data_IF_848478605597
#
_entry.id   IF_848478605597
#
_cell.length_a   1.000
_cell.length_b   1.000
_cell.length_c   1.000
_cell.angle_alpha   90.00
_cell.angle_beta   90.00
_cell.angle_gamma   90.00
#
_symmetry.space_group_name_H-M   'P 1'
#
loop_
_entity.id
_entity.type
_entity.pdbx_description
1 polymer ?
#
# COMPACT_ATOMS: atom_id res chain seq x y z
N UNK A 1 20.85 12.59 -27.74
CA UNK A 1 19.45 12.78 -27.56
C UNK A 1 18.60 11.81 -27.15
N UNK A 2 18.80 10.84 -27.57
CA UNK A 2 18.17 9.45 -28.04
C UNK A 2 18.13 8.18 -26.89
N UNK A 3 18.46 8.46 -25.14
CA UNK A 3 18.73 7.37 -24.59
C UNK A 3 17.57 7.81 -23.26
N UNK A 4 17.38 9.10 -23.48
CA UNK A 4 16.07 9.47 -22.16
C UNK A 4 14.67 9.52 -22.73
N UNK A 5 14.12 9.15 -24.24
CA UNK A 5 13.18 8.53 -24.73
C UNK A 5 12.81 7.50 -24.48
N UNK A 6 13.64 6.59 -24.70
CA UNK A 6 13.86 5.15 -24.54
C UNK A 6 13.32 4.06 -23.71
N UNK A 7 13.74 5.37 -22.11
CA UNK A 7 13.69 5.14 -21.00
C UNK A 7 12.70 5.31 -20.32
N UNK A 8 11.84 6.54 -20.60
CA UNK A 8 10.47 7.04 -20.43
C UNK A 8 9.39 6.76 -20.95
N UNK A 9 9.51 5.90 -22.52
CA UNK A 9 8.49 5.10 -23.08
C UNK A 9 8.45 3.66 -22.53
N UNK A 10 9.66 2.65 -22.29
CA UNK A 10 9.63 1.57 -21.48
C UNK A 10 9.17 1.83 -20.41
N UNK A 11 9.65 3.36 -19.38
CA UNK A 11 8.65 2.85 -18.20
C UNK A 11 7.27 3.83 -17.92
N UNK A 12 6.95 3.82 -19.14
CA UNK A 12 5.50 3.94 -19.01
C UNK A 12 4.65 2.87 -19.13
N UNK A 13 5.26 1.96 -20.96
CA UNK A 13 5.12 0.34 -20.50
C UNK A 13 4.71 -0.27 -19.77
N UNK A 14 5.91 -0.26 -18.92
CA UNK A 14 6.11 -0.97 -17.47
C UNK A 14 4.87 -0.89 -16.57
N UNK A 15 4.56 0.10 -16.46
CA UNK A 15 3.57 1.10 -15.88
C UNK A 15 2.18 0.43 -16.14
N UNK A 16 2.31 0.50 -17.31
CA UNK A 16 0.59 -0.05 -17.71
C UNK A 16 0.22 -1.68 -17.69
N UNK A 17 1.61 -2.16 -17.74
CA UNK A 17 1.48 -3.59 -17.38
C UNK A 17 1.00 -3.95 -15.90
N UNK A 18 1.45 -3.21 -14.86
CA UNK A 18 1.73 -3.16 -13.35
C UNK A 18 0.39 -2.97 -13.38
N UNK A 19 -0.49 -1.85 -13.50
CA UNK A 19 -1.80 -1.45 -13.38
C UNK A 19 -2.77 -2.70 -13.91
N UNK A 20 -2.93 -2.69 -14.88
CA UNK A 20 -3.66 -3.91 -15.85
C UNK A 20 -3.79 -5.32 -15.19
N UNK A 21 -2.60 -5.58 -14.41
CA UNK A 21 -2.01 -6.97 -13.59
C UNK A 21 -2.54 -6.56 -12.31
N UNK A 22 -2.67 -5.38 -11.92
CA UNK A 22 -3.17 -4.95 -10.46
C UNK A 22 -5.16 -5.31 -10.26
N UNK A 23 -5.66 -5.18 -11.50
CA UNK A 23 -7.09 -4.94 -12.09
C UNK A 23 -7.54 -6.43 -11.89
N UNK A 24 -6.44 -7.10 -12.70
CA UNK A 24 -6.96 -8.25 -12.89
C UNK A 24 -6.72 -9.36 -10.91
N UNK A 25 -5.68 -9.15 -10.63
CA UNK A 25 -5.33 -10.04 -9.65
C UNK A 25 -6.43 -9.14 -8.72
N UNK A 26 -6.69 -8.57 -8.62
CA UNK A 26 -7.84 -7.39 -7.81
C UNK A 26 -9.03 -8.38 -8.25
N UNK A 27 -9.61 -8.55 -9.10
CA UNK A 27 -11.00 -9.09 -9.53
C UNK A 27 -10.94 -10.63 -9.49
N UNK A 28 -9.36 -11.64 -9.32
CA UNK A 28 -10.16 -13.01 -9.62
C UNK A 28 -8.95 -13.85 -8.60
N UNK A 29 -7.91 -12.58 -8.05
CA UNK A 29 -6.82 -13.38 -7.28
C UNK A 29 -5.60 -14.04 -8.28
N UNK A 30 -4.87 -13.86 -7.40
CA UNK A 30 -3.28 -14.87 -7.75
C UNK A 30 -3.51 -16.29 -8.93
N UNK A 31 -3.91 -16.94 -7.88
CA UNK A 31 -4.50 -18.39 -8.54
C UNK A 31 -5.02 -17.80 -9.80
N UNK A 32 -6.25 -17.46 -9.74
CA UNK A 32 -7.10 -17.39 -10.94
C UNK A 32 -6.73 -16.57 -12.26
N UNK A 33 -5.82 -15.66 -11.76
CA UNK A 33 -5.33 -14.50 -13.12
C UNK A 33 -3.90 -15.44 -13.86
N UNK A 34 -4.30 -15.36 -14.81
CA UNK A 34 -3.02 -15.93 -16.00
C UNK A 34 -2.12 -14.47 -16.68
N UNK A 35 -0.92 -14.77 -17.37
CA UNK A 35 -0.33 -13.80 -17.90
C UNK A 35 -0.92 -13.46 -19.37
N UNK A 36 -1.81 -14.10 -19.69
CA UNK A 36 -2.92 -14.09 -20.68
C UNK A 36 -4.75 -12.61 -20.57
N UNK A 37 -4.47 -13.10 -19.61
CA UNK A 37 -5.96 -12.66 -19.49
C UNK A 37 -5.57 -11.14 -18.81
N UNK A 38 -4.36 -10.72 -18.26
CA UNK A 38 -3.19 -9.88 -18.28
C UNK A 38 -3.01 -8.88 -19.92
N UNK A 39 -2.57 -9.77 -20.29
CA UNK A 39 -1.96 -9.77 -21.92
C UNK A 39 -3.67 -8.95 -22.79
N UNK A 40 -4.79 -9.92 -23.16
CA UNK A 40 -5.80 -9.91 -22.98
C UNK A 40 -6.63 -8.24 -22.90
N UNK A 41 -6.43 -8.03 -21.65
CA UNK A 41 -7.21 -6.90 -21.35
C UNK A 41 -6.08 -5.60 -21.20
N UNK A 42 -4.87 -5.75 -21.74
CA UNK A 42 -4.04 -4.64 -21.96
C UNK A 42 -4.02 -4.48 -23.50
N UNK A 43 -4.80 -4.94 -24.30
CA UNK A 43 -4.73 -5.45 -25.85
C UNK A 43 -3.09 -5.79 -26.30
N UNK A 44 -2.16 -6.27 -25.67
CA UNK A 44 -0.89 -6.67 -25.87
C UNK A 44 -0.72 -8.54 -26.04
N UNK A 45 0.78 -8.14 -26.62
CA UNK A 45 0.75 -9.81 -26.92
C UNK A 45 1.29 -10.27 -25.33
N UNK A 46 0.79 -11.82 -24.99
CA UNK A 46 2.02 -12.76 -23.82
C UNK A 46 3.47 -11.93 -24.44
N UNK A 47 4.24 -12.03 -25.14
CA UNK A 47 5.31 -11.73 -25.42
C UNK A 47 6.42 -10.33 -24.86
N UNK A 48 4.95 -9.38 -25.11
CA UNK A 48 5.40 -7.86 -24.68
C UNK A 48 5.22 -8.25 -23.08
N UNK A 49 4.72 -8.82 -22.37
CA UNK A 49 4.49 -8.99 -20.88
C UNK A 49 5.36 -9.73 -20.49
N UNK A 50 6.14 -10.97 -21.07
CA UNK A 50 7.24 -11.35 -20.60
C UNK A 50 8.84 -10.92 -20.45
N UNK A 51 8.52 -10.10 -21.83
CA UNK A 51 9.72 -8.87 -21.64
C UNK A 51 10.34 -8.22 -20.65
N UNK A 52 9.09 -7.68 -19.82
CA UNK A 52 9.59 -6.88 -18.33
C UNK A 52 9.02 -8.05 -17.13
N UNK A 53 8.19 -8.81 -17.47
CA UNK A 53 8.29 -10.21 -16.24
C UNK A 53 8.28 -11.33 -16.65
N UNK A 54 9.49 -12.41 -16.81
CA UNK A 54 9.87 -13.63 -16.47
C UNK A 54 8.45 -14.72 -16.40
N UNK A 55 7.95 -14.50 -15.33
CA UNK A 55 6.83 -15.21 -15.01
C UNK A 55 5.43 -14.21 -14.10
N UNK A 56 4.31 -15.16 -14.03
CA UNK A 56 3.39 -14.51 -13.27
C UNK A 56 4.30 -13.96 -12.05
N UNK A 57 4.57 -14.90 -10.83
CA UNK A 57 5.18 -14.74 -9.89
C UNK A 57 5.81 -13.33 -9.98
N UNK A 58 7.19 -12.88 -10.63
CA UNK A 58 7.44 -11.49 -10.96
C UNK A 58 6.48 -10.45 -11.39
N UNK A 59 5.93 -10.86 -12.42
CA UNK A 59 4.46 -9.93 -12.38
C UNK A 59 3.77 -9.48 -10.82
N UNK A 60 3.53 -10.58 -10.19
CA UNK A 60 2.38 -10.14 -8.63
C UNK A 60 3.48 -9.26 -8.09
N UNK A 61 4.73 -9.85 -8.07
CA UNK A 61 5.88 -9.50 -6.99
C UNK A 61 6.32 -7.86 -7.44
N UNK A 62 5.90 -7.49 -9.04
CA UNK A 62 6.08 -6.40 -9.76
C UNK A 62 5.41 -5.48 -9.13
N UNK A 63 4.15 -5.63 -9.19
CA UNK A 63 2.56 -4.68 -8.63
C UNK A 63 2.11 -4.94 -7.65
N UNK A 64 2.90 -5.64 -6.45
CA UNK A 64 2.97 -5.58 -5.09
C UNK A 64 3.90 -4.51 -4.80
N UNK A 65 5.36 -4.34 -5.62
CA UNK A 65 6.02 -3.07 -5.33
C UNK A 65 5.90 -2.01 -5.46
N UNK A 66 5.47 -2.05 -7.07
CA UNK A 66 4.81 -0.57 -7.48
C UNK A 66 3.47 0.15 -6.55
N UNK A 67 2.72 -0.91 -6.12
CA UNK A 67 1.85 -0.45 -4.63
C UNK A 67 2.75 0.24 -3.47
N UNK A 68 3.43 -0.20 -3.10
CA UNK A 68 4.40 0.03 -2.02
C UNK A 68 5.15 1.24 -2.29
N UNK A 69 5.52 1.43 -3.31
CA UNK A 69 6.55 2.39 -3.77
C UNK A 69 5.44 3.97 -3.90
N UNK A 70 4.12 3.42 -4.39
CA UNK A 70 3.99 4.76 -4.56
C UNK A 70 2.91 5.21 -3.22
N UNK A 71 2.47 4.39 -2.14
CA UNK A 71 2.42 5.17 -1.11
C UNK A 71 3.31 5.23 0.10
N UNK A 72 4.56 4.84 -0.51
CA UNK A 72 5.80 5.36 0.36
C UNK A 72 6.22 6.41 -0.20
N UNK A 73 6.12 6.88 -1.59
CA UNK A 73 6.45 8.08 -2.30
C UNK A 73 5.71 9.40 -1.73
N UNK A 74 4.10 8.68 -1.57
CA UNK A 74 2.98 9.93 -0.65
C UNK A 74 3.26 10.52 0.73
N UNK A 75 4.25 9.40 1.74
CA UNK A 75 4.11 9.53 2.61
C UNK A 75 5.63 10.25 3.01
N UNK A 76 6.50 10.05 2.53
CA UNK A 76 8.14 10.50 2.35
C UNK A 76 8.03 12.18 2.56
N UNK A 77 7.39 12.63 2.13
CA UNK A 77 7.23 14.40 2.63
C UNK A 77 6.94 14.78 3.99
N UNK A 78 6.32 14.12 4.72
CA UNK A 78 5.86 14.17 6.00
C UNK A 78 6.69 13.30 6.91
N UNK A 79 7.49 12.04 6.84
CA UNK A 79 8.39 11.78 7.32
C UNK A 79 9.19 12.34 8.12
N UNK A 80 9.56 12.93 7.71
CA UNK A 80 10.54 13.89 9.02
C UNK A 80 10.38 15.36 9.07
N UNK A 81 9.03 15.47 8.80
CA UNK A 81 8.51 16.92 9.10
C UNK A 81 8.54 17.42 10.59
N UNK A 82 9.26 18.61 10.56
CA UNK A 82 9.14 19.32 11.75
C UNK A 82 7.82 19.19 12.88
N UNK A 83 8.05 19.23 14.04
CA UNK A 83 6.71 19.29 15.19
C UNK A 83 6.70 18.25 15.93
N UNK A 84 5.88 18.33 16.60
CA UNK A 84 5.80 17.28 17.64
C UNK A 84 5.06 15.52 16.47
N UNK A 85 5.63 14.45 17.51
CA UNK A 85 5.41 13.48 16.28
C UNK A 85 4.06 12.96 16.23
N UNK A 86 3.38 13.51 17.29
CA UNK A 86 1.71 13.07 16.98
C UNK A 86 1.46 13.85 16.06
N UNK A 87 1.57 15.15 15.57
CA UNK A 87 1.33 15.59 14.50
C UNK A 87 1.80 15.06 13.36
N UNK A 88 2.68 14.73 13.01
CA UNK A 88 3.48 14.17 12.37
C UNK A 88 2.55 12.53 11.71
N UNK A 89 2.40 11.99 12.93
CA UNK A 89 1.91 10.77 12.54
C UNK A 89 0.40 10.92 12.02
N UNK A 90 -0.10 12.37 12.54
CA UNK A 90 -1.88 12.49 11.71
C UNK A 90 -1.48 12.62 10.40
N UNK A 91 -0.79 13.02 10.08
CA UNK A 91 -0.37 13.50 8.96
C UNK A 91 -0.28 11.99 7.61
N UNK A 92 0.66 11.47 8.10
CA UNK A 92 1.24 10.07 7.86
C UNK A 92 0.33 8.96 7.63
N UNK A 93 -0.84 9.09 8.93
CA UNK A 93 -1.84 8.31 9.02
C UNK A 93 -3.12 9.23 7.76
N UNK A 94 -3.64 9.99 7.92
CA UNK A 94 -3.93 10.64 6.71
C UNK A 94 -3.70 10.42 5.24
N UNK A 95 -2.90 10.51 4.92
CA UNK A 95 -2.09 10.61 3.47
C UNK A 95 -2.57 9.01 3.07
N UNK A 96 -2.03 8.40 4.29
CA UNK A 96 -2.12 6.67 4.03
C UNK A 96 -3.45 6.30 3.86
N UNK A 97 -4.62 6.46 4.35
CA UNK A 97 -6.34 6.45 4.69
C UNK A 97 -6.54 7.00 3.15
N UNK A 98 -5.99 7.98 3.12
CA UNK A 98 -6.70 8.87 1.60
C UNK A 98 -6.26 8.00 0.36
N UNK A 99 -4.90 7.24 0.50
CA UNK A 99 -4.18 6.05 -0.36
C UNK A 99 -5.38 4.88 -0.11
N UNK A 100 -5.44 4.83 0.97
CA UNK A 100 -6.10 3.10 0.84
C UNK A 100 -7.63 3.00 0.18
N UNK A 101 -8.26 4.61 -0.29
CA UNK A 101 -9.67 4.71 -0.78
C UNK A 101 -9.11 4.52 -1.94
N UNK A 102 -8.14 5.52 -2.75
CA UNK A 102 -7.90 6.29 -4.17
C UNK A 102 -6.81 4.90 -4.84
N UNK A 103 -6.43 4.38 -4.26
CA UNK A 103 -5.45 3.02 -4.78
C UNK A 103 -5.99 1.83 -4.28
N UNK A 104 -7.05 2.04 -3.82
CA UNK A 104 -7.69 0.34 -3.50
C UNK A 104 -6.83 -0.49 -4.70
N UNK A 105 -7.36 -0.71 -5.67
CA UNK A 105 -6.86 -2.07 -6.60
C UNK A 105 -5.47 -2.79 -6.13
N UNK A 106 -4.47 -1.12 -5.62
CA UNK A 106 -2.79 -2.09 -5.24
C UNK A 106 -3.10 -2.17 -4.00
N UNK A 107 -3.51 -1.85 -2.86
CA UNK A 107 -3.95 -2.13 -1.82
C UNK A 107 -4.14 -3.21 -1.55
N UNK A 108 -5.41 -4.15 -2.33
CA UNK A 108 -5.80 -5.13 -2.26
C UNK A 108 -4.80 -6.11 -2.87
N UNK A 109 -4.40 -5.83 -3.86
CA UNK A 109 -3.13 -7.04 -4.17
C UNK A 109 -1.45 -7.14 -2.91
N UNK A 110 -0.99 -5.77 -2.86
CA UNK A 110 -0.65 -5.83 -1.12
C UNK A 110 -1.03 -6.81 -0.46
N UNK A 111 -2.19 -6.88 0.08
CA UNK A 111 -3.16 -7.45 1.09
C UNK A 111 -2.97 -9.03 0.97
N UNK A 112 -3.26 -9.07 -0.33
CA UNK A 112 -3.00 -10.71 -0.92
C UNK A 112 -2.02 -11.52 -0.95
N UNK A 113 -0.76 -10.44 -1.07
CA UNK A 113 0.78 -10.73 -0.72
C UNK A 113 0.84 -11.41 0.63
N UNK A 114 0.42 -10.42 1.56
CA UNK A 114 0.66 -10.50 2.88
C UNK A 114 -0.22 -12.03 3.17
N UNK A 115 -1.53 -12.17 2.58
CA UNK A 115 -2.07 -13.32 3.32
C UNK A 115 -1.58 -14.91 2.55
N UNK A 116 -0.92 -14.65 1.60
CA UNK A 116 -0.32 -15.59 0.62
C UNK A 116 0.99 -16.14 1.55
N UNK A 117 1.37 -15.40 2.01
CA UNK A 117 2.82 -15.28 3.22
C UNK A 117 2.46 -15.74 4.43
N UNK A 118 1.39 -15.13 5.23
CA UNK A 118 0.89 -15.89 6.17
C UNK A 118 -0.12 -17.40 6.19
N UNK A 119 -0.86 -17.37 5.00
CA UNK A 119 -0.85 -19.17 4.83
C UNK A 119 0.23 -19.95 4.45
N UNK A 120 1.38 -19.71 4.55
CA UNK A 120 2.45 -20.60 4.30
C UNK A 120 2.90 -21.59 3.38
N UNK A 121 1.76 -21.96 2.23
CA UNK A 121 1.49 -23.09 1.48
C UNK A 121 2.50 -22.75 0.19
N UNK A 122 3.61 -22.23 -0.02
CA UNK A 122 4.68 -21.93 -1.22
C UNK A 122 5.54 -22.90 -1.18
N UNK A 123 6.13 -22.98 -2.49
CA UNK A 123 7.90 -23.53 -2.84
C UNK A 123 8.96 -22.82 -1.58
N UNK A 124 9.57 -23.51 -1.94
CA UNK A 124 10.66 -22.85 -1.03
C UNK A 124 11.48 -21.30 -1.71
N UNK A 125 11.28 -21.31 -2.56
CA UNK A 125 11.47 -20.27 -4.00
C UNK A 125 10.53 -18.82 -3.78
N UNK A 126 9.31 -19.26 -4.16
CA UNK A 126 8.23 -18.35 -3.73
C UNK A 126 7.99 -18.10 -2.26
N UNK A 127 9.01 -19.06 -0.73
CA UNK A 127 8.48 -18.45 0.04
C UNK A 127 9.70 -17.22 0.18
N UNK A 128 10.78 -17.30 -0.12
CA UNK A 128 12.05 -16.27 -0.17
C UNK A 128 11.46 -14.84 -1.07
N UNK A 129 10.83 -14.99 -1.88
CA UNK A 129 10.10 -14.15 -2.61
C UNK A 129 9.42 -13.38 -1.65
N UNK A 130 8.20 -13.82 -1.29
CA UNK A 130 6.89 -13.38 -0.20
C UNK A 130 8.03 -13.11 1.05
N UNK A 131 8.91 -13.44 1.58
CA UNK A 131 9.68 -13.10 2.60
C UNK A 131 10.34 -11.62 2.30
N UNK A 132 10.53 -11.47 0.77
CA UNK A 132 11.26 -10.22 0.72
C UNK A 132 10.47 -9.05 0.21
N UNK A 133 8.79 -9.21 -0.34
CA UNK A 133 8.39 -8.32 -0.48
C UNK A 133 7.53 -8.03 1.12
N UNK A 134 7.24 -8.80 2.15
CA UNK A 134 6.84 -8.73 3.15
C UNK A 134 7.98 -7.67 3.79
N UNK A 135 9.38 -8.23 4.05
CA UNK A 135 10.57 -7.24 4.45
C UNK A 135 10.09 -5.90 3.81
N UNK A 136 9.89 -5.97 2.35
CA UNK A 136 10.08 -4.19 1.88
C UNK A 136 8.58 -3.59 2.65
N UNK A 137 7.53 -4.19 2.69
CA UNK A 137 6.00 -3.98 3.36
C UNK A 137 6.51 -2.99 4.84
N UNK A 138 7.45 -3.96 5.57
CA UNK A 138 7.52 -3.87 6.89
C UNK A 138 8.30 -2.78 7.46
N UNK A 139 9.34 -2.32 6.48
CA UNK A 139 10.03 -0.77 6.22
C UNK A 139 9.40 0.43 5.87
N UNK A 140 7.89 -0.09 5.54
CA UNK A 140 6.51 1.10 5.70
C UNK A 140 6.41 0.85 6.94
N UNK A 141 6.19 -0.11 7.60
CA UNK A 141 5.79 0.19 9.01
C UNK A 141 6.18 0.61 9.80
N UNK A 142 7.81 0.70 9.87
CA UNK A 142 8.42 0.72 10.69
C UNK A 142 8.25 2.33 10.74
N UNK A 143 8.05 2.98 9.77
CA UNK A 143 7.62 4.91 9.52
C UNK A 143 6.99 4.97 11.06
N UNK A 144 5.18 4.55 10.84
CA UNK A 144 4.92 4.93 11.95
C UNK A 144 4.97 4.20 13.46
N UNK A 145 6.14 2.95 13.10
CA UNK A 145 6.19 2.12 14.34
C UNK A 145 7.26 3.43 15.08
N UNK A 146 7.83 4.12 14.53
CA UNK A 146 8.86 4.57 15.10
C UNK A 146 8.15 6.78 15.08
N UNK A 147 7.57 6.66 14.42
CA UNK A 147 6.70 7.68 15.07
C UNK A 147 6.07 7.88 15.83
N UNK A 148 5.28 6.57 16.16
CA UNK A 148 4.42 6.37 17.38
C UNK A 148 4.74 6.27 18.69
N UNK A 149 6.49 5.68 18.74
CA UNK A 149 6.91 5.62 19.63
C UNK A 149 7.60 6.80 20.08
N UNK A 150 7.89 8.13 19.44
CA UNK A 150 8.32 8.69 19.48
C UNK A 150 7.28 9.70 20.50
N UNK A 151 6.37 10.03 19.74
CA UNK A 151 5.01 10.77 19.90
C UNK A 151 4.77 10.14 21.73
N UNK A 152 4.51 8.50 21.96
CA UNK A 152 4.91 8.28 23.22
C UNK A 152 5.57 8.50 24.30
N UNK A 153 7.23 9.00 23.94
CA UNK A 153 7.89 9.24 24.86
C UNK A 153 7.81 11.03 24.87
N UNK A 154 7.40 11.65 23.84
CA UNK A 154 7.10 13.00 24.01
C UNK A 154 5.73 13.48 25.05
N UNK A 155 4.91 12.09 25.34
CA UNK A 155 4.38 12.08 26.24
C UNK A 155 2.41 12.44 25.28
N UNK A 156 2.48 12.29 24.06
CA UNK A 156 1.51 12.36 23.69
C UNK A 156 0.50 11.44 23.25
N UNK A 157 0.92 10.37 23.05
CA UNK A 157 0.26 8.84 23.17
C UNK A 157 0.98 8.12 24.33
N UNK A 158 -0.28 7.20 24.61
CA UNK A 158 -0.33 6.25 25.94
C UNK A 158 -0.87 4.86 25.30
N UNK A 159 0.23 4.10 25.40
CA UNK A 159 -0.20 2.71 24.91
C UNK A 159 0.39 1.13 25.85
N UNK A 160 0.01 0.76 25.99
CA UNK A 160 0.58 -0.38 26.28
C UNK A 160 2.10 -1.27 25.81
N UNK A 161 1.32 -1.81 24.41
CA UNK A 161 2.30 -2.74 23.50
C UNK A 161 2.33 -1.90 22.67
N UNK A 162 3.56 -1.78 21.80
CA UNK A 162 3.98 -0.99 20.50
C UNK A 162 3.65 -1.68 19.38
N UNK A 163 3.85 -3.41 19.36
CA UNK A 163 3.57 -4.28 18.34
C UNK A 163 2.43 -4.19 18.28
N UNK A 164 1.42 -4.49 19.72
CA UNK A 164 -0.06 -4.82 19.27
C UNK A 164 -0.59 -3.54 18.21
N UNK A 165 -0.22 -2.44 19.12
CA UNK A 165 -0.47 -0.94 18.41
C UNK A 165 -0.37 -0.73 17.66
N UNK A 166 0.75 -0.84 16.88
CA UNK A 166 1.01 -0.52 15.61
C UNK A 166 -0.46 -1.74 14.60
N UNK A 167 -0.22 -2.80 14.89
CA UNK A 167 -0.81 -3.81 14.36
C UNK A 167 -2.30 -3.19 14.11
N UNK A 168 -3.00 -2.87 15.18
CA UNK A 168 -4.33 -2.57 15.70
C UNK A 168 -4.50 -0.98 14.58
N UNK A 169 -3.55 -0.36 14.49
CA UNK A 169 -3.72 1.11 14.12
C UNK A 169 -3.73 0.72 12.76
N UNK A 170 -2.71 0.15 12.18
CA UNK A 170 -2.80 -0.41 10.45
C UNK A 170 -4.31 -0.87 9.96
N UNK A 171 -4.59 -1.82 10.82
CA UNK A 171 -6.00 -2.53 10.95
C UNK A 171 -7.25 -1.35 10.69
N UNK A 172 -7.02 -0.20 11.55
CA UNK A 172 -8.24 0.96 11.00
C UNK A 172 -7.98 1.48 10.33
N UNK A 173 -6.74 2.20 10.17
CA UNK A 173 -6.25 3.25 8.42
C UNK A 173 -6.18 2.03 7.01
N UNK A 174 -5.79 0.79 7.38
CA UNK A 174 -6.40 0.21 6.03
C UNK A 174 -7.92 -0.30 6.01
N UNK A 175 -8.41 -0.04 6.93
CA UNK A 175 -10.05 -0.42 6.69
C UNK A 175 -10.92 -0.44 5.46
N UNK A 176 -10.60 1.20 5.17
CA UNK A 176 -11.45 1.75 3.68
C UNK A 176 -11.44 0.37 2.89
N UNK A 177 -10.23 -0.03 2.20
CA UNK A 177 -9.71 -1.02 1.46
C UNK A 177 -10.65 -2.19 1.40
N UNK A 178 -11.22 -2.78 2.45
CA UNK A 178 -12.67 -4.21 2.70
C UNK A 178 -14.01 -3.38 2.57
N UNK A 179 -14.31 -2.76 2.61
CA UNK A 179 -15.48 -1.51 2.69
C UNK A 179 -16.11 -0.61 1.69
N UNK A 180 -14.99 0.14 1.80
CA UNK A 180 -15.03 1.47 0.68
C UNK A 180 -15.43 1.45 -1.20
N UNK A 181 -16.18 2.07 -1.25
CA UNK A 181 -16.54 2.30 -2.56
C UNK A 181 -17.13 3.34 -2.91
N UNK A 182 -16.27 4.13 -3.87
CA UNK A 182 -16.33 5.20 -4.65
C UNK A 182 -18.11 5.58 -4.89
N UNK A 183 -18.65 6.76 -4.46
CA UNK A 183 -20.20 6.97 -5.16
C UNK A 183 -20.09 7.90 -5.98
N UNK A 184 -21.05 8.01 -6.92
CA UNK A 184 -21.12 9.24 -8.07
C UNK A 184 -21.65 10.45 -7.37
N UNK A 185 -20.34 10.88 -8.27
CA UNK A 185 -20.29 12.49 -7.68
C UNK A 185 -19.85 12.73 -6.48
N UNK A 186 -18.87 11.72 -6.09
CA UNK A 186 -18.03 11.48 -4.35
C UNK A 186 -16.77 12.86 -5.09
N UNK A 187 -16.35 13.82 -4.23
CA UNK A 187 -15.90 14.49 -4.23
C UNK A 187 -14.52 14.45 -3.03
N UNK A 188 -13.30 14.77 -3.70
CA UNK A 188 -12.25 14.76 -2.41
C UNK A 188 -12.10 15.24 -1.32
N UNK A 189 -13.25 16.34 -0.92
CA UNK A 189 -13.74 16.60 0.70
C UNK A 189 -14.56 15.67 1.44
N UNK A 190 -15.30 14.48 0.19
CA UNK A 190 -15.89 13.43 0.94
C UNK A 190 -14.92 12.31 1.24
N UNK A 191 -14.20 12.40 0.44
CA UNK A 191 -12.26 11.13 0.99
C UNK A 191 -11.89 11.65 2.18
N UNK A 192 -11.43 13.14 1.94
CA UNK A 192 -11.02 13.81 3.00
C UNK A 192 -11.79 13.65 4.35
N UNK A 193 -13.05 13.75 4.84
CA UNK A 193 -14.18 13.60 5.13
C UNK A 193 -13.81 12.32 6.39
N UNK A 194 -13.84 11.18 5.32
CA UNK A 194 -13.81 9.24 5.70
C UNK A 194 -12.71 9.57 6.83
N UNK A 195 -11.52 10.02 5.47
CA UNK A 195 -10.26 9.65 6.03
C UNK A 195 -9.85 10.22 7.63
N UNK A 196 -10.29 11.47 7.94
CA UNK A 196 -9.98 12.54 9.17
C UNK A 196 -11.06 11.50 9.97
N UNK A 197 -12.16 11.05 9.89
CA UNK A 197 -12.94 9.76 10.78
C UNK A 197 -12.31 9.13 11.39
N UNK A 198 -11.67 8.37 10.34
CA UNK A 198 -10.85 7.11 10.39
C UNK A 198 -9.70 7.49 11.31
N UNK A 199 -8.71 8.35 11.15
CA UNK A 199 -7.58 9.16 11.61
C UNK A 199 -8.00 9.20 13.02
N UNK A 200 -9.24 9.74 13.22
CA UNK A 200 -9.47 10.39 14.68
C UNK A 200 -9.56 8.97 15.68
N UNK A 201 -10.44 7.94 15.04
CA UNK A 201 -10.81 6.79 15.54
C UNK A 201 -9.38 6.31 15.91
N UNK A 202 -8.43 5.97 15.26
CA UNK A 202 -7.18 5.74 15.53
C UNK A 202 -6.18 6.14 16.55
N UNK A 203 -6.97 7.62 16.46
CA UNK A 203 -5.63 8.65 17.57
C UNK A 203 -6.16 8.08 18.88
N UNK A 204 -7.34 8.08 18.81
CA UNK A 204 -7.70 7.88 20.03
C UNK A 204 -7.28 6.65 20.56
N UNK A 205 -7.51 5.66 19.49
CA UNK A 205 -6.91 3.94 20.00
C UNK A 205 -5.53 3.93 20.47
N UNK A 206 -4.54 5.10 19.93
CA UNK A 206 -3.37 5.70 20.28
C UNK A 206 -3.42 6.30 22.00
N UNK A 207 -4.49 6.44 22.15
CA UNK A 207 -4.17 7.38 23.52
C UNK A 207 -3.82 8.66 23.44
N UNK A 208 -3.82 9.70 22.24
CA UNK A 208 -4.06 10.71 22.02
C UNK A 208 -5.44 11.44 22.56
N UNK A 209 -4.66 12.46 23.06
CA UNK A 209 -5.82 13.42 23.32
C UNK A 209 -6.95 14.06 22.18
N UNK A 210 -8.08 14.26 22.70
CA UNK A 210 -8.86 15.31 21.92
C UNK A 210 -8.15 17.06 22.19
N UNK A 211 -8.07 17.65 20.47
CA UNK A 211 -8.21 18.99 20.63
C UNK A 211 -9.27 19.90 21.39
N UNK A 212 -9.16 20.59 21.91
CA UNK A 212 -10.46 20.99 22.73
C UNK A 212 -11.08 22.23 22.17
#
# INVERSE_FOLDING_TARGET
>A
MTLSVREHVADDSRSDILFVAAECFMERGYNATSIDDVARRLGATKGRIYHYFPSKADLFAGVFRFGMDRIFAAVEPYRNMPGPAAERWKKLAFIHTVRMMKSKTLAKVVWEGVEMHLRGATTPQQRIELDGLIRYRNGYSDIFRETIAQAREEGDFHFADLGITVQAMFMALNSPMFWYVPRPGETDEDIHNIANQIVAFAHRGLGGKEET
#
